data_IF_655606512140
#
_entry.id   IF_655606512140
#
_cell.length_a   1.000
_cell.length_b   1.000
_cell.length_c   1.000
_cell.angle_alpha   90.00
_cell.angle_beta   90.00
_cell.angle_gamma   90.00
#
_symmetry.space_group_name_H-M   'P 1'
#
loop_
_entity.id
_entity.type
_entity.pdbx_description
1 polymer ?
#
# COMPACT_ATOMS: atom_id res chain seq x y z
N UNK A 1 18.25 -26.33 -4.77
CA UNK A 1 17.64 -25.07 -3.96
C UNK A 1 17.20 -24.79 -5.42
N UNK A 2 15.59 -24.94 -5.04
CA UNK A 2 14.53 -24.75 -6.48
C UNK A 2 14.91 -23.22 -6.65
N UNK A 3 14.88 -21.92 -5.60
CA UNK A 3 15.26 -20.50 -6.32
C UNK A 3 16.46 -20.59 -6.86
N UNK A 4 17.57 -21.17 -6.89
CA UNK A 4 18.79 -21.10 -7.22
C UNK A 4 18.18 -21.78 -9.15
N UNK A 5 17.64 -22.73 -8.83
CA UNK A 5 17.22 -23.36 -10.58
C UNK A 5 16.27 -21.98 -11.32
N UNK A 6 15.18 -21.80 -10.46
CA UNK A 6 14.25 -20.56 -11.31
C UNK A 6 15.25 -19.48 -11.74
N UNK A 7 16.18 -18.94 -10.76
CA UNK A 7 17.28 -17.42 -11.21
C UNK A 7 18.07 -17.70 -12.75
N UNK A 8 18.33 -19.21 -12.28
CA UNK A 8 19.84 -19.50 -13.68
C UNK A 8 18.96 -20.67 -14.85
N UNK A 9 17.76 -20.77 -14.98
CA UNK A 9 17.10 -21.38 -15.89
C UNK A 9 16.46 -20.08 -16.95
N UNK A 10 16.95 -19.97 -18.32
CA UNK A 10 16.66 -18.77 -18.83
C UNK A 10 15.09 -18.90 -19.36
N UNK A 11 14.48 -20.13 -19.24
CA UNK A 11 13.18 -20.27 -19.97
C UNK A 11 11.85 -19.71 -18.68
N UNK A 12 12.58 -19.37 -17.18
CA UNK A 12 11.72 -19.35 -16.04
C UNK A 12 11.51 -17.45 -16.07
N UNK A 13 10.14 -17.23 -15.51
CA UNK A 13 9.48 -15.69 -15.56
C UNK A 13 10.40 -15.22 -14.81
N UNK A 14 11.18 -15.76 -13.67
CA UNK A 14 11.94 -15.12 -12.39
C UNK A 14 13.35 -15.06 -13.27
N UNK A 15 14.16 -15.43 -13.77
CA UNK A 15 15.35 -15.09 -14.64
C UNK A 15 14.70 -14.04 -15.76
N UNK A 16 13.83 -14.01 -16.61
CA UNK A 16 13.76 -13.00 -17.10
C UNK A 16 13.18 -11.51 -16.37
N UNK A 17 12.57 -11.75 -15.53
CA UNK A 17 12.36 -10.24 -14.07
C UNK A 17 13.69 -9.81 -13.71
N UNK A 18 14.67 -10.48 -13.39
CA UNK A 18 16.10 -10.12 -13.13
C UNK A 18 16.62 -9.89 -13.98
N UNK A 19 17.05 -10.56 -15.01
CA UNK A 19 17.59 -9.81 -16.41
C UNK A 19 17.26 -8.47 -16.72
N UNK A 20 15.82 -8.47 -16.75
CA UNK A 20 14.98 -6.63 -16.81
C UNK A 20 15.66 -5.89 -16.12
N UNK A 21 15.48 -6.10 -14.90
CA UNK A 21 16.21 -5.40 -13.56
C UNK A 21 17.66 -4.70 -14.08
N UNK A 22 18.53 -5.66 -14.05
CA UNK A 22 19.92 -5.70 -14.48
C UNK A 22 19.89 -4.95 -16.05
N UNK A 23 18.95 -4.66 -16.96
CA UNK A 23 19.57 -4.49 -18.09
C UNK A 23 18.65 -3.33 -18.48
N UNK A 24 17.73 -3.16 -17.39
CA UNK A 24 16.99 -1.67 -17.31
C UNK A 24 16.56 -0.37 -16.65
N UNK A 25 17.21 -1.14 -15.60
CA UNK A 25 17.75 0.22 -14.55
C UNK A 25 18.83 0.70 -14.29
N UNK A 26 18.58 1.70 -13.91
CA UNK A 26 19.98 2.81 -13.75
C UNK A 26 20.78 2.21 -12.43
N UNK A 27 22.04 1.10 -12.76
CA UNK A 27 22.90 0.97 -11.89
C UNK A 27 22.90 1.28 -10.58
N UNK A 28 22.70 2.79 -10.38
CA UNK A 28 23.00 3.62 -8.70
C UNK A 28 21.73 3.06 -8.38
N UNK A 29 20.82 3.71 -9.16
CA UNK A 29 19.17 3.16 -8.49
C UNK A 29 18.90 1.83 -8.24
N UNK A 30 19.71 0.79 -8.70
CA UNK A 30 19.63 -0.36 -8.23
C UNK A 30 20.42 -0.97 -7.25
N UNK A 31 21.75 -0.54 -7.22
CA UNK A 31 22.29 -0.37 -5.91
C UNK A 31 22.04 0.06 -5.10
N UNK A 32 21.46 1.24 -4.94
CA UNK A 32 20.62 2.24 -3.84
C UNK A 32 19.67 1.15 -3.21
N UNK A 33 18.44 0.75 -3.79
CA UNK A 33 17.99 -0.16 -4.28
C UNK A 33 18.27 -1.32 -3.19
N UNK A 34 18.76 -2.10 -3.46
CA UNK A 34 19.57 -3.43 -2.93
C UNK A 34 20.20 -2.78 -1.59
N UNK A 35 20.95 -2.27 -1.37
CA UNK A 35 21.42 -1.42 0.22
C UNK A 35 20.24 -0.75 1.02
N UNK A 36 19.20 0.14 0.44
CA UNK A 36 18.39 0.44 1.40
C UNK A 36 17.55 0.02 1.74
N UNK A 37 16.31 -0.87 0.59
CA UNK A 37 15.22 -1.70 1.09
C UNK A 37 15.88 -3.07 1.47
N UNK A 38 16.64 -3.66 0.69
CA UNK A 38 17.25 -4.94 0.88
C UNK A 38 18.18 -5.02 2.07
N UNK A 39 19.41 -4.67 2.05
CA UNK A 39 19.82 -4.34 3.42
C UNK A 39 19.34 -3.67 4.88
N UNK A 40 18.92 -2.29 4.29
CA UNK A 40 18.50 -1.63 5.81
C UNK A 40 17.24 -1.98 5.87
N UNK A 41 16.16 -1.99 5.10
CA UNK A 41 14.88 -2.31 5.53
C UNK A 41 14.19 -4.03 5.87
N UNK A 42 14.92 -4.42 4.97
CA UNK A 42 14.71 -6.24 5.27
C UNK A 42 15.29 -6.76 6.37
N UNK A 43 16.48 -6.86 6.49
CA UNK A 43 17.90 -7.27 6.72
C UNK A 43 18.29 -6.47 8.51
N UNK A 44 18.76 -5.28 8.18
CA UNK A 44 18.90 -4.75 9.24
C UNK A 44 17.74 -3.91 10.13
N UNK A 45 16.79 -3.52 9.67
CA UNK A 45 15.66 -3.19 10.41
C UNK A 45 15.03 -4.18 10.79
N UNK A 46 14.41 -5.23 10.19
CA UNK A 46 13.89 -6.49 10.61
C UNK A 46 14.50 -6.63 11.70
N UNK A 47 15.67 -6.76 12.06
CA UNK A 47 16.13 -7.15 13.00
C UNK A 47 16.18 -6.51 14.41
N UNK A 48 16.06 -5.41 13.97
CA UNK A 48 16.01 -4.17 15.02
C UNK A 48 14.49 -3.98 15.75
N UNK A 49 13.83 -3.89 14.39
CA UNK A 49 12.17 -4.01 14.77
C UNK A 49 11.84 -4.92 16.04
N UNK A 50 12.09 -6.19 15.91
CA UNK A 50 11.92 -7.64 16.25
C UNK A 50 12.54 -7.24 17.97
N UNK A 51 13.85 -6.33 17.92
CA UNK A 51 14.09 -5.79 19.40
C UNK A 51 13.93 -5.03 20.12
N UNK A 52 13.00 -4.00 19.35
CA UNK A 52 12.52 -2.89 19.51
C UNK A 52 10.47 -3.62 20.42
N UNK A 53 10.15 -4.79 19.68
CA UNK A 53 9.00 -4.78 20.07
C UNK A 53 8.41 -5.04 21.47
N UNK A 54 10.14 -6.53 21.89
CA UNK A 54 10.14 -7.07 22.83
C UNK A 54 10.26 -5.81 23.89
N UNK A 55 11.62 -4.59 23.75
CA UNK A 55 11.62 -3.67 24.60
C UNK A 55 10.89 -2.74 24.96
N UNK A 56 9.76 -2.46 24.67
CA UNK A 56 8.92 -1.45 24.07
C UNK A 56 7.09 -1.84 24.99
N UNK A 57 7.07 -3.29 24.70
CA UNK A 57 6.07 -3.92 24.54
C UNK A 57 5.13 -3.67 23.47
N UNK A 58 5.12 -3.35 22.46
CA UNK A 58 4.06 -2.53 21.32
C UNK A 58 4.47 -2.98 20.07
N UNK A 59 3.49 -2.76 18.68
CA UNK A 59 4.02 -3.16 17.76
C UNK A 59 5.02 -2.18 17.26
N UNK A 60 5.92 -2.81 16.52
CA UNK A 60 6.79 -1.35 15.71
C UNK A 60 6.60 -2.41 14.34
N UNK A 61 6.33 -0.80 13.51
CA UNK A 61 5.68 -1.35 11.94
C UNK A 61 7.18 -1.61 11.10
N UNK A 62 7.19 -2.61 9.98
CA UNK A 62 8.54 -2.29 9.28
C UNK A 62 8.16 -0.97 8.08
N UNK A 63 6.92 -0.52 7.78
CA UNK A 63 6.75 0.98 7.08
C UNK A 63 6.38 1.68 8.00
N UNK A 64 6.29 3.02 7.61
CA UNK A 64 4.92 4.39 7.87
C UNK A 64 4.32 4.80 6.53
N UNK A 65 3.66 5.01 6.25
CA UNK A 65 2.86 6.08 5.44
C UNK A 65 2.20 7.00 5.66
N UNK A 66 2.76 8.23 5.08
CA UNK A 66 2.22 9.35 5.12
C UNK A 66 1.53 10.47 4.41
N UNK A 67 0.67 11.42 4.75
CA UNK A 67 0.08 11.99 3.36
C UNK A 67 1.29 13.50 3.82
N UNK A 68 2.07 13.54 3.06
CA UNK A 68 2.57 15.44 3.27
C UNK A 68 1.98 16.37 2.41
N UNK A 69 0.91 15.68 2.18
CA UNK A 69 -0.53 16.56 1.39
C UNK A 69 -2.01 16.37 1.65
N UNK A 70 -2.73 16.90 1.82
CA UNK A 70 -4.23 16.63 1.25
C UNK A 70 -4.71 17.15 -0.14
N UNK A 71 -3.91 18.22 -0.29
CA UNK A 71 -3.96 18.52 -2.04
C UNK A 71 -4.21 17.61 -2.67
N UNK A 72 -4.84 17.73 -3.75
CA UNK A 72 -4.93 16.64 -4.96
C UNK A 72 -5.52 17.44 -5.78
N UNK A 73 -4.62 17.72 -7.10
CA UNK A 73 -4.88 17.90 -8.71
C UNK A 73 -6.06 17.44 -9.50
N UNK A 74 -6.67 15.98 -8.68
CA UNK A 74 -8.15 15.34 -9.29
C UNK A 74 -8.83 15.12 -7.98
N UNK A 75 -10.03 14.88 -9.08
CA UNK A 75 -11.65 14.94 -8.09
C UNK A 75 -12.09 13.33 -8.63
N UNK A 76 -11.19 12.05 -8.25
CA UNK A 76 -11.50 10.38 -8.56
C UNK A 76 -12.76 10.49 -7.91
N UNK A 77 -13.28 9.41 -8.77
CA UNK A 77 -15.14 8.65 -8.18
C UNK A 77 -14.49 7.51 -6.75
N UNK A 78 -14.80 7.67 -6.14
CA UNK A 78 -14.57 6.82 -4.56
C UNK A 78 -13.17 6.70 -3.92
N UNK A 79 -12.38 8.50 -3.94
CA UNK A 79 -11.49 8.48 -3.27
C UNK A 79 -11.79 8.42 -1.79
N UNK A 80 -10.40 7.65 -0.99
CA UNK A 80 -10.65 7.63 0.06
C UNK A 80 -10.30 8.69 1.06
N UNK A 81 -9.77 9.35 0.51
CA UNK A 81 -8.88 10.53 0.88
C UNK A 81 -9.74 11.64 0.45
N UNK A 82 -11.01 11.65 0.09
CA UNK A 82 -12.03 12.55 0.00
C UNK A 82 -12.30 13.65 1.05
N UNK A 83 -12.73 13.07 2.22
CA UNK A 83 -13.05 13.43 3.52
C UNK A 83 -12.09 14.40 4.54
N UNK A 84 -10.99 13.87 4.11
CA UNK A 84 -9.74 15.31 4.66
C UNK A 84 -9.89 16.70 4.00
N UNK A 85 -10.63 16.93 2.87
CA UNK A 85 -10.47 18.17 2.31
C UNK A 85 -9.09 18.45 1.75
N UNK A 86 -8.82 19.68 1.15
CA UNK A 86 -7.31 20.06 0.29
C UNK A 86 -6.57 21.06 0.78
N UNK A 87 -6.61 21.12 2.32
CA UNK A 87 -5.92 22.24 2.87
C UNK A 87 -4.92 21.81 4.02
N UNK A 88 -4.81 21.02 4.47
CA UNK A 88 -4.03 20.39 5.31
C UNK A 88 -2.85 19.57 5.06
N UNK A 89 -1.54 19.92 5.36
CA UNK A 89 -0.11 19.72 4.97
C UNK A 89 0.95 19.14 6.33
N UNK A 90 2.13 18.13 6.10
CA UNK A 90 2.64 17.82 7.20
C UNK A 90 4.27 18.79 6.52
N UNK A 91 4.79 19.54 7.61
CA UNK A 91 5.58 20.42 7.24
C UNK A 91 6.61 19.21 6.97
N UNK A 92 7.65 19.70 6.34
CA UNK A 92 9.29 18.97 6.06
C UNK A 92 9.58 18.79 7.75
N UNK A 93 10.06 19.89 8.55
CA UNK A 93 10.08 19.26 9.89
C UNK A 93 9.57 17.89 10.61
N UNK A 94 8.20 17.92 10.03
CA UNK A 94 7.43 17.06 10.64
C UNK A 94 7.84 15.94 10.19
N UNK A 95 7.71 15.33 8.76
CA UNK A 95 7.71 14.20 7.99
C UNK A 95 9.58 13.72 8.88
N UNK A 96 10.30 14.34 8.54
CA UNK A 96 12.07 14.58 8.97
C UNK A 96 12.23 14.27 10.22
N UNK A 97 11.28 14.59 11.10
CA UNK A 97 11.20 13.64 12.84
C UNK A 97 11.01 12.77 12.80
N UNK A 98 9.51 12.17 11.99
CA UNK A 98 8.82 10.88 12.11
C UNK A 98 10.34 10.24 11.48
N UNK A 99 10.71 10.71 10.55
CA UNK A 99 11.65 9.52 9.66
C UNK A 99 12.90 9.05 10.67
N UNK A 100 13.44 10.06 11.62
CA UNK A 100 14.75 10.11 12.13
C UNK A 100 13.23 9.41 13.51
N UNK A 101 13.03 9.44 14.29
CA UNK A 101 12.70 8.72 15.32
C UNK A 101 12.42 7.02 14.80
N UNK A 102 11.79 6.90 13.69
CA UNK A 102 11.53 5.43 12.85
C UNK A 102 12.46 5.13 12.63
N UNK A 103 13.76 5.67 11.84
CA UNK A 103 15.02 4.81 12.30
C UNK A 103 15.47 4.31 13.59
N UNK A 104 15.56 5.22 14.53
CA UNK A 104 15.35 4.38 16.51
C UNK A 104 15.26 3.10 16.46
N UNK A 105 13.76 3.03 15.94
CA UNK A 105 12.90 1.52 15.76
C UNK A 105 12.99 0.72 15.20
N UNK A 106 14.33 0.86 13.87
CA UNK A 106 14.88 0.27 12.53
C UNK A 106 13.58 0.43 11.41
N UNK A 107 13.39 1.54 11.35
CA UNK A 107 12.21 1.76 10.14
C UNK A 107 13.07 2.25 9.30
N UNK A 108 13.41 1.63 8.15
CA UNK A 108 13.87 2.02 7.06
C UNK A 108 12.78 2.55 5.69
N UNK A 109 12.29 1.94 5.61
CA UNK A 109 10.70 2.49 4.56
C UNK A 109 10.08 3.03 4.89
N UNK A 110 9.70 4.43 4.28
CA UNK A 110 8.66 5.07 4.10
C UNK A 110 7.93 5.56 3.27
N UNK A 111 6.78 5.45 2.97
CA UNK A 111 6.17 5.38 2.20
C UNK A 111 4.73 6.75 2.19
N UNK A 112 4.45 7.76 0.94
CA UNK A 112 4.12 8.67 0.76
C UNK A 112 2.45 8.39 0.00
N UNK A 113 1.22 9.18 0.50
CA UNK A 113 0.37 9.18 -0.28
C UNK A 113 -0.39 10.74 0.37
N UNK A 114 -1.92 10.29 0.26
CA UNK A 114 -2.53 12.26 0.87
C UNK A 114 -3.74 12.12 -0.23
N UNK A 115 -3.70 13.09 -0.49
CA UNK A 115 -3.88 13.92 -1.93
C UNK A 115 -2.88 13.46 -3.13
N UNK A 116 -1.93 13.95 -3.67
CA UNK A 116 -1.49 14.07 -3.88
C UNK A 116 -0.03 14.07 -4.15
N UNK A 117 0.96 13.33 -3.83
CA UNK A 117 2.29 13.98 -2.32
C UNK A 117 3.00 14.41 -4.05
N UNK A 118 3.26 13.98 -5.16
CA UNK A 118 4.26 14.67 -5.76
C UNK A 118 4.02 16.41 -6.33
N UNK A 119 2.73 16.72 -5.25
CA UNK A 119 2.54 18.69 -5.42
C UNK A 119 3.77 18.66 -3.89
N UNK A 120 4.09 18.00 -3.22
CA UNK A 120 5.34 18.45 -2.14
C UNK A 120 6.36 17.62 -2.66
N UNK A 121 6.98 17.17 -4.49
CA UNK A 121 7.97 16.17 -4.30
C UNK A 121 8.97 16.73 -4.34
N UNK A 122 9.41 18.40 -4.33
CA UNK A 122 11.01 19.28 -3.59
C UNK A 122 10.79 18.86 -2.02
N UNK A 123 9.94 18.63 -1.36
CA UNK A 123 10.15 17.93 -0.10
C UNK A 123 10.35 16.57 -0.13
N UNK A 124 10.00 15.94 -0.83
CA UNK A 124 10.07 14.82 -0.57
C UNK A 124 11.65 14.25 -0.89
N UNK A 125 12.01 15.15 -2.14
CA UNK A 125 13.55 14.67 -2.47
C UNK A 125 14.69 15.12 -1.61
N UNK A 126 13.98 16.54 -0.78
CA UNK A 126 14.94 16.75 0.31
C UNK A 126 15.02 15.55 1.42
N UNK A 127 14.15 14.97 1.73
CA UNK A 127 14.05 14.26 2.56
C UNK A 127 14.90 13.00 2.35
N UNK A 128 14.47 12.29 0.49
CA UNK A 128 15.42 11.28 0.22
C UNK A 128 17.06 11.52 0.41
N UNK A 129 17.34 12.81 -0.05
CA UNK A 129 18.51 13.19 -0.37
C UNK A 129 19.23 13.40 1.55
N UNK A 130 18.42 13.75 2.30
CA UNK A 130 18.64 13.65 4.17
C UNK A 130 18.82 12.14 4.55
N UNK A 131 17.96 11.68 4.20
CA UNK A 131 18.14 10.12 4.67
C UNK A 131 18.35 8.95 3.43
N UNK A 132 19.40 9.42 3.19
CA UNK A 132 19.86 7.99 1.80
C UNK A 132 20.27 7.19 2.15
N UNK A 133 20.25 6.59 3.03
CA UNK A 133 19.67 5.43 4.26
C UNK A 133 18.75 4.41 4.22
N UNK A 134 17.14 5.39 3.88
CA UNK A 134 16.21 5.15 3.60
C UNK A 134 15.17 4.31 2.42
N UNK A 135 14.56 3.44 2.24
CA UNK A 135 13.92 3.99 1.00
C UNK A 135 12.32 4.47 0.82
N UNK A 136 12.27 5.26 -0.44
CA UNK A 136 10.74 5.67 -0.13
C UNK A 136 10.17 5.35 -1.12
N UNK A 137 8.67 5.47 -0.93
CA UNK A 137 7.82 5.41 -1.92
C UNK A 137 6.68 6.06 -2.06
N UNK A 138 6.30 6.66 -3.58
CA UNK A 138 4.93 7.57 -3.43
C UNK A 138 4.45 6.71 -4.29
N UNK A 139 3.04 6.85 -3.96
CA UNK A 139 1.65 6.40 -4.46
C UNK A 139 0.90 7.33 -5.44
N UNK A 140 1.23 7.84 -6.46
CA UNK A 140 0.97 9.23 -7.38
C UNK A 140 -0.11 8.84 -8.09
N UNK A 141 -0.89 9.81 -8.97
CA UNK A 141 -2.01 9.62 -9.86
C UNK A 141 -1.00 10.08 -11.52
N UNK A 142 0.67 10.02 -11.13
CA UNK A 142 1.36 10.16 -12.08
C UNK A 142 1.44 11.88 -12.92
N UNK A 143 0.60 12.92 -13.07
CA UNK A 143 0.33 13.39 -13.94
C UNK A 143 0.83 14.22 -13.90
N UNK A 144 2.31 14.98 -12.59
CA UNK A 144 3.23 16.05 -11.85
C UNK A 144 4.43 15.22 -12.41
N UNK A 145 4.48 13.81 -12.60
CA UNK A 145 5.76 13.39 -13.24
C UNK A 145 6.40 13.85 -14.63
N UNK A 146 7.48 14.93 -14.48
CA UNK A 146 8.17 15.80 -15.33
C UNK A 146 10.16 15.14 -15.29
N UNK A 147 10.49 15.29 -16.45
CA UNK A 147 12.37 14.93 -16.84
C UNK A 147 12.89 15.41 -15.66
N UNK A 148 12.79 16.44 -14.29
CA UNK A 148 13.19 17.31 -13.72
C UNK A 148 13.33 16.36 -12.70
N UNK A 149 11.99 15.85 -12.10
CA UNK A 149 12.26 14.98 -11.31
C UNK A 149 12.23 13.72 -11.58
N UNK A 150 12.47 13.26 -12.80
CA UNK A 150 13.53 11.59 -13.11
C UNK A 150 14.55 11.64 -12.61
N UNK A 151 15.46 13.25 -13.34
CA UNK A 151 16.98 13.17 -13.27
C UNK A 151 16.89 13.58 -11.44
N UNK A 152 15.86 13.79 -10.62
CA UNK A 152 16.41 14.27 -9.65
C UNK A 152 16.39 12.77 -8.85
N UNK A 153 15.38 11.50 -9.04
CA UNK A 153 15.18 10.30 -8.54
C UNK A 153 16.23 9.58 -9.09
N UNK A 154 16.95 9.88 -9.94
CA UNK A 154 18.05 8.99 -10.46
C UNK A 154 19.42 9.43 -9.31
N UNK A 155 19.69 10.96 -9.29
CA UNK A 155 20.21 11.49 -8.06
C UNK A 155 20.09 11.03 -6.56
N UNK A 156 18.79 10.83 -6.36
CA UNK A 156 18.59 10.02 -5.13
C UNK A 156 19.03 8.71 -5.04
N UNK A 157 18.22 7.53 -5.95
CA UNK A 157 18.46 6.15 -6.27
C UNK A 157 17.74 5.66 -5.16
N UNK A 158 16.90 6.49 -4.29
CA UNK A 158 16.09 6.02 -3.31
C UNK A 158 14.43 6.08 -2.85
N UNK A 159 14.14 6.83 -4.33
CA UNK A 159 12.93 6.96 -4.48
C UNK A 159 12.11 6.82 -5.34
N UNK A 160 10.86 5.81 -5.46
CA UNK A 160 10.08 5.00 -6.01
C UNK A 160 8.82 5.47 -6.23
N UNK A 161 8.08 4.95 -7.42
CA UNK A 161 6.49 5.48 -7.83
C UNK A 161 5.73 4.07 -8.19
N UNK A 162 4.85 4.33 -7.14
CA UNK A 162 3.53 3.27 -7.45
C UNK A 162 2.27 4.25 -7.97
N UNK A 163 2.24 4.21 -9.24
CA UNK A 163 1.36 4.99 -10.20
C UNK A 163 -0.08 4.30 -10.75
N UNK A 164 -1.20 5.31 -9.97
CA UNK A 164 -2.28 5.08 -9.67
C UNK A 164 -2.91 4.52 -11.63
N UNK A 165 -3.35 3.79 -11.85
CA UNK A 165 -4.09 2.86 -12.96
C UNK A 165 -5.03 2.00 -12.95
N UNK A 166 -6.05 2.22 -13.54
CA UNK A 166 -7.04 1.95 -13.38
C UNK A 166 -7.70 0.97 -13.91
N UNK A 167 -7.17 0.61 -15.56
CA UNK A 167 -7.41 0.15 -16.80
C UNK A 167 -7.09 0.78 -17.90
N UNK A 168 -7.55 0.11 -18.73
CA UNK A 168 -7.41 1.35 -20.12
C UNK A 168 -7.96 2.53 -20.07
N UNK A 169 -7.52 3.07 -21.07
CA UNK A 169 -8.67 4.93 -21.31
C UNK A 169 -9.33 4.80 -20.75
N UNK A 170 -10.47 4.45 -21.36
CA UNK A 170 -11.97 4.59 -21.20
C UNK A 170 -12.50 4.45 -19.71
N UNK A 171 -11.60 3.55 -18.82
CA UNK A 171 -11.72 2.87 -17.68
C UNK A 171 -11.18 3.67 -16.46
N UNK A 172 -10.00 3.77 -16.85
CA UNK A 172 -9.04 4.68 -15.79
C UNK A 172 -10.05 6.45 -16.02
N UNK A 173 -10.11 6.99 -17.22
CA UNK A 173 -10.78 8.40 -17.40
C UNK A 173 -12.03 8.43 -16.71
N UNK A 174 -12.65 7.18 -16.77
CA UNK A 174 -14.48 7.19 -16.24
C UNK A 174 -14.31 7.87 -14.79
N UNK A 175 -13.23 6.76 -14.08
CA UNK A 175 -12.86 7.02 -13.05
C UNK A 175 -12.31 8.23 -12.22
N UNK A 176 -11.07 8.65 -12.74
CA UNK A 176 -10.24 9.52 -12.61
C UNK A 176 -9.53 11.08 -13.51
N UNK A 177 -10.69 11.17 -14.18
CA UNK A 177 -10.87 12.35 -15.13
C UNK A 177 -10.04 12.15 -16.47
N UNK A 178 -10.99 12.90 -17.63
CA UNK A 178 -10.55 12.70 -18.76
C UNK A 178 -8.60 13.64 -19.28
N UNK A 179 -8.27 12.68 -19.71
CA UNK A 179 -6.76 12.95 -20.08
C UNK A 179 -6.10 12.20 -19.21
N UNK A 180 -6.55 11.79 -18.34
CA UNK A 180 -5.32 11.41 -16.83
C UNK A 180 -4.98 9.62 -17.71
N UNK A 181 -5.22 9.32 -18.62
CA UNK A 181 -4.69 7.69 -18.69
C UNK A 181 -3.24 8.32 -19.75
N UNK A 182 -3.64 9.09 -20.69
CA UNK A 182 -2.11 9.55 -21.52
C UNK A 182 -1.14 9.92 -20.27
N UNK A 183 -1.32 11.17 -19.66
CA UNK A 183 -0.26 11.41 -18.64
C UNK A 183 -0.08 10.85 -17.94
N UNK A 184 -0.52 9.43 -17.60
CA UNK A 184 -0.13 8.51 -17.00
C UNK A 184 0.81 7.40 -18.07
N UNK A 185 0.66 7.35 -19.03
CA UNK A 185 1.38 6.69 -19.92
C UNK A 185 2.69 7.56 -20.44
N UNK A 186 2.72 8.79 -20.21
CA UNK A 186 3.66 9.54 -20.74
C UNK A 186 4.71 9.59 -19.70
N UNK A 187 3.94 9.70 -18.31
CA UNK A 187 4.99 9.07 -17.09
C UNK A 187 5.84 8.07 -17.31
N UNK A 188 4.88 7.00 -17.50
CA UNK A 188 5.63 6.08 -17.11
C UNK A 188 6.68 5.94 -18.51
N UNK A 189 6.39 6.27 -19.75
CA UNK A 189 7.78 6.46 -20.64
C UNK A 189 8.90 7.17 -20.16
N UNK A 190 8.55 8.18 -19.69
CA UNK A 190 9.97 8.85 -19.02
C UNK A 190 10.32 8.01 -18.07
N UNK A 191 10.04 7.30 -16.88
CA UNK A 191 10.48 6.79 -16.17
C UNK A 191 11.07 5.77 -16.78
N UNK A 192 10.78 5.28 -17.65
CA UNK A 192 11.41 4.01 -18.27
C UNK A 192 12.69 4.19 -19.03
N UNK A 193 12.16 5.29 -19.97
CA UNK A 193 13.95 6.27 -20.03
C UNK A 193 14.92 6.59 -19.48
N UNK A 194 14.84 7.21 -18.12
CA UNK A 194 15.58 7.14 -17.15
C UNK A 194 16.34 5.98 -16.18
N UNK A 195 15.47 4.66 -16.36
CA UNK A 195 15.75 3.22 -15.59
C UNK A 195 15.82 3.79 -14.25
N UNK A 196 14.13 3.96 -14.12
CA UNK A 196 14.16 4.45 -12.79
C UNK A 196 13.23 3.38 -12.30
N UNK A 197 13.11 2.82 -10.72
CA UNK A 197 11.99 1.59 -11.28
C UNK A 197 10.72 1.75 -10.44
N UNK A 198 9.68 1.46 -11.15
CA UNK A 198 8.15 2.42 -10.81
C UNK A 198 7.34 0.64 -11.09
N UNK A 199 5.88 0.99 -10.44
CA UNK A 199 5.33 0.19 -10.69
C UNK A 199 3.40 0.50 -10.39
N UNK A 200 2.82 -0.02 -10.57
CA UNK A 200 1.54 0.20 -10.42
C UNK A 200 0.36 0.38 -8.98
N UNK A 201 -0.19 1.35 -8.94
CA UNK A 201 -1.33 0.60 -7.81
C UNK A 201 -2.73 1.55 -8.40
N UNK A 202 -3.28 -0.12 -8.03
CA UNK A 202 -4.86 -0.20 -8.94
C UNK A 202 -5.99 -0.74 -7.88
N UNK A 203 -7.25 0.19 -8.07
CA UNK A 203 -7.85 0.34 -7.35
C UNK A 203 -8.93 -0.75 -7.76
N UNK A 204 -8.95 -2.17 -7.46
CA UNK A 204 -10.00 -2.76 -8.68
C UNK A 204 -11.35 -3.20 -7.43
N UNK A 205 -12.68 -2.78 -8.58
CA UNK A 205 -13.56 -2.89 -7.95
C UNK A 205 -14.65 -3.76 -9.03
N UNK A 206 -15.91 -3.98 -8.40
CA UNK A 206 -16.66 -4.74 -9.48
C UNK A 206 -17.04 -4.58 -10.81
N UNK A 207 -16.53 -2.99 -11.10
CA UNK A 207 -16.57 -2.72 -12.34
C UNK A 207 -15.54 -2.87 -13.78
N UNK A 208 -13.99 -2.85 -12.95
CA UNK A 208 -12.92 -3.12 -13.79
C UNK A 208 -12.03 -4.35 -12.83
N UNK A 209 -12.18 -4.89 -12.42
CA UNK A 209 -11.84 -6.03 -11.82
C UNK A 209 -11.14 -7.39 -13.27
N UNK A 210 -11.98 -7.43 -14.35
CA UNK A 210 -11.97 -8.19 -15.53
C UNK A 210 -10.51 -7.77 -16.88
N UNK A 211 -10.92 -6.01 -16.72
CA UNK A 211 -10.09 -5.12 -17.42
C UNK A 211 -8.61 -5.07 -17.13
N UNK A 212 -8.34 -5.08 -15.56
CA UNK A 212 -7.05 -4.46 -14.68
C UNK A 212 -6.30 -6.05 -14.27
N UNK A 213 -7.24 -7.08 -14.90
CA UNK A 213 -6.16 -8.57 -14.65
C UNK A 213 -6.53 -9.22 -15.85
N UNK A 214 -6.74 -8.55 -16.93
CA UNK A 214 -6.38 -8.94 -18.14
C UNK A 214 -4.82 -9.00 -18.83
N UNK A 215 -4.87 -10.66 -19.73
CA UNK A 215 -3.40 -10.51 -20.08
C UNK A 215 -2.82 -9.50 -21.27
N UNK A 216 -3.89 -8.32 -21.35
CA UNK A 216 -3.29 -7.54 -22.09
C UNK A 216 -3.19 -6.28 -21.25
N UNK A 217 -3.86 -6.06 -20.50
CA UNK A 217 -3.76 -4.97 -19.33
C UNK A 217 -2.11 -5.19 -18.75
N UNK A 218 -1.91 -6.21 -18.10
CA UNK A 218 -0.58 -6.78 -17.32
C UNK A 218 0.61 -6.84 -18.60
N UNK A 219 0.32 -7.39 -19.76
CA UNK A 219 1.27 -7.69 -20.26
C UNK A 219 1.99 -5.68 -20.99
N UNK A 220 0.48 -4.84 -21.14
CA UNK A 220 1.00 -3.46 -21.36
C UNK A 220 2.34 -2.95 -20.10
N UNK A 221 1.67 -3.06 -18.62
CA UNK A 221 2.30 -3.14 -17.68
C UNK A 221 3.23 -3.14 -17.81
N UNK A 222 3.64 -4.52 -18.07
CA UNK A 222 5.50 -5.00 -18.21
C UNK A 222 5.54 -4.31 -19.41
N UNK A 223 5.52 -4.11 -20.42
CA UNK A 223 6.00 -3.14 -21.57
C UNK A 223 6.31 -2.01 -21.24
N UNK A 224 5.54 -1.20 -20.68
CA UNK A 224 5.74 -0.05 -20.48
C UNK A 224 6.97 0.00 -19.06
N UNK A 225 7.71 -0.90 -18.71
CA UNK A 225 8.26 -0.97 -17.54
C UNK A 225 8.37 -1.24 -16.09
N UNK A 226 6.90 -0.97 -15.71
CA UNK A 226 6.43 -1.70 -14.49
C UNK A 226 7.02 -2.61 -13.94
N UNK A 227 7.49 -2.78 -12.53
CA UNK A 227 8.23 -3.77 -12.39
C UNK A 227 7.18 -4.83 -11.41
N UNK A 228 6.60 -3.93 -10.56
CA UNK A 228 5.21 -4.37 -9.40
C UNK A 228 3.71 -3.47 -9.79
N UNK A 229 2.61 -4.42 -9.48
CA UNK A 229 1.41 -3.77 -9.59
C UNK A 229 1.19 -4.25 -8.05
N UNK A 230 0.69 -3.30 -7.43
CA UNK A 230 -0.46 -3.08 -6.40
C UNK A 230 -2.19 -3.50 -6.83
N UNK A 231 -2.66 -4.16 -6.06
CA UNK A 231 -3.87 -4.71 -6.32
C UNK A 231 -4.55 -3.70 -5.56
N UNK A 232 -5.50 -2.76 -4.58
CA UNK A 232 -5.97 -2.84 -3.65
C UNK A 232 -6.94 -2.71 -3.91
N UNK A 233 -8.35 -3.52 -3.29
CA UNK A 233 -9.54 -4.02 -2.79
C UNK A 233 -10.20 -2.74 -2.72
N UNK A 234 -11.48 -2.27 -3.39
CA UNK A 234 -12.02 -0.58 -2.96
C UNK A 234 -13.17 -1.12 -1.51
N UNK A 235 -12.71 -0.14 -1.05
CA UNK A 235 -12.59 -0.01 0.72
C UNK A 235 -13.23 1.04 0.34
N UNK A 236 -15.15 0.95 1.18
CA UNK A 236 -15.88 1.63 1.56
C UNK A 236 -16.30 2.91 2.49
N UNK A 237 -15.06 3.73 2.31
CA UNK A 237 -14.86 4.94 3.39
C UNK A 237 -15.56 5.88 3.38
N UNK A 238 -15.90 7.19 3.81
CA UNK A 238 -16.65 8.39 3.73
C UNK A 238 -18.06 7.93 3.77
N UNK A 239 -18.63 9.33 3.85
CA UNK A 239 -20.24 8.78 4.27
C UNK A 239 -21.01 8.47 3.21
N UNK A 240 -20.43 9.38 1.82
CA UNK A 240 -21.07 8.55 0.45
C UNK A 240 -20.14 7.65 -0.11
N UNK A 241 -19.74 6.81 0.37
CA UNK A 241 -18.93 5.84 -0.53
C UNK A 241 -20.22 4.69 -1.36
N UNK A 242 -20.03 4.51 -2.50
CA UNK A 242 -20.25 3.67 -3.45
C UNK A 242 -20.45 2.30 -2.90
N UNK A 243 -20.69 1.56 -2.35
CA UNK A 243 -20.41 0.11 -1.34
C UNK A 243 -21.10 -0.83 -3.03
N UNK A 244 -21.61 -0.22 -4.11
CA UNK A 244 -21.80 -1.26 -5.07
C UNK A 244 -20.30 -1.07 -5.92
N UNK A 245 -19.24 -0.49 -5.95
CA UNK A 245 -18.33 -0.67 -6.32
C UNK A 245 -17.64 -2.06 -5.82
N UNK A 246 -17.92 -2.76 -4.11
CA UNK A 246 -17.03 -3.59 -3.67
C UNK A 246 -17.30 -4.23 -4.94
N UNK A 247 -16.63 -5.19 -5.08
CA UNK A 247 -16.24 -6.87 -5.88
C UNK A 247 -16.99 -8.16 -5.59
N UNK A 248 -18.22 -8.44 -6.19
CA UNK A 248 -18.64 -9.38 -5.99
C UNK A 248 -17.82 -10.76 -5.35
N UNK A 249 -18.20 -11.88 -4.40
CA UNK A 249 -17.79 -12.63 -4.08
C UNK A 249 -17.01 -13.61 -5.05
N UNK A 250 -17.64 -13.94 -6.24
CA UNK A 250 -17.08 -14.16 -7.13
C UNK A 250 -15.69 -13.68 -7.72
N UNK A 251 -16.33 -12.48 -8.19
CA UNK A 251 -14.87 -11.52 -8.44
C UNK A 251 -13.83 -11.78 -7.75
N UNK A 252 -14.12 -11.74 -6.06
CA UNK A 252 -13.47 -11.63 -5.25
C UNK A 252 -12.19 -12.80 -5.17
N UNK A 253 -12.77 -14.06 -4.87
CA UNK A 253 -12.35 -15.19 -5.64
C UNK A 253 -11.55 -15.47 -6.79
N UNK A 254 -11.86 -15.00 -8.08
CA UNK A 254 -11.26 -14.93 -9.14
C UNK A 254 -9.70 -14.00 -8.92
N UNK A 255 -9.66 -13.01 -8.51
CA UNK A 255 -8.96 -12.04 -8.00
C UNK A 255 -8.19 -12.72 -7.42
N UNK A 256 -8.17 -13.37 -5.74
CA UNK A 256 -7.01 -14.16 -5.31
C UNK A 256 -6.21 -15.18 -6.05
N UNK A 257 -7.18 -15.93 -6.82
CA UNK A 257 -6.12 -17.30 -7.94
C UNK A 257 -5.36 -16.20 -9.11
N UNK A 258 -5.95 -15.29 -9.69
CA UNK A 258 -5.35 -14.32 -10.92
C UNK A 258 -4.41 -13.78 -10.58
N UNK A 259 -4.21 -13.20 -9.37
CA UNK A 259 -3.12 -12.13 -8.94
C UNK A 259 -2.27 -13.49 -8.67
N UNK A 260 -2.18 -14.42 -8.02
CA UNK A 260 -1.03 -15.32 -8.08
C UNK A 260 -0.46 -16.37 -9.17
N UNK A 261 -1.53 -16.50 -10.20
CA UNK A 261 -0.77 -16.79 -11.42
C UNK A 261 -0.18 -15.74 -12.55
N UNK A 262 -0.19 -14.24 -11.89
CA UNK A 262 0.26 -13.38 -12.72
C UNK A 262 2.23 -12.99 -12.28
N UNK A 263 1.77 -13.54 -10.83
CA UNK A 263 3.15 -13.43 -9.90
C UNK A 263 3.77 -14.80 -10.21
N UNK A 264 3.57 -15.50 -10.76
CA UNK A 264 4.00 -17.38 -10.83
C UNK A 264 5.72 -16.91 -11.25
N UNK A 265 6.64 -17.58 -10.68
CA UNK A 265 7.67 -17.37 -10.73
C UNK A 265 8.72 -18.28 -11.98
N UNK A 266 7.77 -19.29 -12.37
CA UNK A 266 7.83 -20.20 -13.43
C UNK A 266 7.51 -19.85 -14.71
N UNK A 267 5.94 -19.15 -14.66
CA UNK A 267 5.22 -19.33 -15.94
C UNK A 267 4.66 -18.31 -16.39
N UNK A 268 4.57 -17.07 -14.80
CA UNK A 268 3.79 -15.90 -14.72
C UNK A 268 3.94 -14.86 -16.04
N UNK A 269 4.02 -13.63 -15.27
CA UNK A 269 3.86 -12.36 -16.62
C UNK A 269 5.59 -11.73 -15.93
N UNK A 270 5.98 -11.96 -15.33
CA UNK A 270 7.29 -11.22 -15.30
C UNK A 270 7.60 -9.71 -14.14
N UNK A 271 5.97 -9.45 -13.80
CA UNK A 271 6.11 -8.51 -12.66
C UNK A 271 5.91 -8.96 -11.51
N UNK A 272 6.08 -8.23 -10.11
CA UNK A 272 5.47 -8.46 -8.89
C UNK A 272 4.90 -7.99 -8.31
N UNK A 273 3.11 -8.59 -7.76
CA UNK A 273 2.15 -8.33 -7.94
C UNK A 273 2.00 -8.80 -6.34
N UNK A 274 0.91 -8.12 -5.54
CA UNK A 274 0.60 -8.06 -4.19
C UNK A 274 -1.04 -7.72 -4.30
N UNK A 275 -1.83 -8.25 -3.63
CA UNK A 275 -3.66 -8.19 -3.73
C UNK A 275 -3.15 -8.24 -1.89
N UNK A 276 -3.86 -6.89 -1.47
CA UNK A 276 -3.45 -6.45 -0.02
C UNK A 276 -4.75 -7.29 0.78
N UNK A 277 -5.78 -7.81 0.15
CA UNK A 277 -6.92 -8.19 0.80
C UNK A 277 -6.85 -9.28 0.88
N UNK A 278 -6.55 -9.89 -0.18
CA UNK A 278 -6.47 -11.79 -0.30
C UNK A 278 -5.18 -12.20 -0.35
N UNK A 279 -4.07 -11.27 -0.16
CA UNK A 279 -2.19 -12.12 0.48
C UNK A 279 -2.26 -12.33 2.00
N UNK A 280 -3.23 -11.99 3.40
CA UNK A 280 -3.72 -12.03 3.85
C UNK A 280 -2.94 -13.46 4.54
N UNK A 281 -2.85 -14.32 4.41
CA UNK A 281 -2.36 -15.98 4.65
C UNK A 281 -1.11 -15.91 4.75
N UNK A 282 -0.30 -15.08 3.46
CA UNK A 282 1.43 -15.15 3.63
C UNK A 282 1.70 -14.13 5.14
N UNK A 283 0.83 -13.34 5.05
CA UNK A 283 1.51 -12.10 6.02
C UNK A 283 0.92 -12.43 7.63
N UNK A 284 0.34 -13.85 8.24
CA UNK A 284 -0.33 -13.71 9.05
C UNK A 284 -1.50 -12.54 9.65
N UNK A 285 -2.42 -12.74 7.98
CA UNK A 285 -4.08 -11.44 8.64
C UNK A 285 -3.76 -10.09 8.81
N UNK A 286 -4.62 -8.90 8.79
CA UNK A 286 -3.88 -8.07 9.22
C UNK A 286 -2.79 -7.18 9.48
N UNK A 287 -2.38 -6.59 8.60
CA UNK A 287 -0.96 -5.94 8.74
C UNK A 287 -1.04 -4.74 9.21
N UNK A 288 -2.31 -3.85 9.94
CA UNK A 288 -2.13 -2.59 10.45
C UNK A 288 -2.30 -2.57 11.63
N UNK A 289 -2.56 -1.14 12.32
CA UNK A 289 -2.18 -0.88 13.54
C UNK A 289 -0.50 -0.76 14.33
N UNK A 290 0.12 -0.36 13.90
CA UNK A 290 1.43 -0.72 13.59
C UNK A 290 2.13 -2.20 13.66
N UNK A 291 1.58 -2.64 13.73
CA UNK A 291 2.13 -4.49 13.53
C UNK A 291 2.98 -4.45 12.02
N UNK A 292 2.85 -4.09 10.72
CA UNK A 292 3.79 -4.28 10.02
C UNK A 292 3.80 -2.43 9.02
N UNK A 293 2.71 -1.77 9.26
CA UNK A 293 2.46 -0.76 9.07
C UNK A 293 1.47 0.25 9.77
N UNK A 294 1.53 1.39 10.08
CA UNK A 294 0.54 2.43 9.76
C UNK A 294 0.12 3.94 9.16
N UNK A 295 -0.80 4.89 9.14
CA UNK A 295 -0.88 5.80 8.32
C UNK A 295 -0.70 7.06 9.32
N UNK A 296 0.13 8.55 8.63
CA UNK A 296 -0.10 9.74 9.50
C UNK A 296 -0.86 10.36 8.23
N UNK A 297 -2.04 11.07 8.67
CA UNK A 297 -2.28 11.92 7.82
C UNK A 297 -1.77 13.11 8.08
N UNK A 298 -2.16 13.88 6.70
CA UNK A 298 -2.04 15.18 6.69
C UNK A 298 -2.32 16.39 7.59
N UNK A 299 -3.04 15.87 8.44
CA UNK A 299 -3.33 16.47 9.92
C UNK A 299 -2.31 16.48 11.01
N UNK A 300 -1.21 15.19 10.71
CA UNK A 300 -0.80 14.59 11.76
C UNK A 300 -1.17 14.09 12.93
N UNK A 301 -2.22 13.55 12.26
CA UNK A 301 -3.72 12.08 12.99
C UNK A 301 -2.66 10.72 12.73
N UNK A 302 -2.33 9.81 13.78
CA UNK A 302 -1.89 8.55 13.68
C UNK A 302 -3.08 7.96 13.69
N UNK A 303 -3.05 6.79 12.27
CA UNK A 303 -3.99 5.94 12.12
C UNK A 303 -3.29 4.22 12.05
N UNK A 304 -4.62 3.84 12.53
CA UNK A 304 -4.26 2.06 12.03
C UNK A 304 -3.75 1.85 10.63
N UNK A 305 -4.90 2.39 9.98
CA UNK A 305 -4.81 1.76 8.36
C UNK A 305 -4.98 3.21 7.80
N UNK A 306 -4.44 3.46 6.35
CA UNK A 306 -5.01 4.05 5.40
C UNK A 306 -6.64 4.20 5.03
N UNK A 307 -7.78 2.98 5.57
CA UNK A 307 -8.39 3.31 4.86
C UNK A 307 -9.42 3.68 6.58
N UNK A 308 -8.87 3.51 7.73
CA UNK A 308 -9.77 3.80 8.97
C UNK A 308 -9.02 4.91 9.44
N UNK A 309 -9.77 5.53 9.53
CA UNK A 309 -10.30 7.26 9.67
C UNK A 309 -10.48 7.61 10.95
N UNK A 310 -9.47 7.01 11.72
CA UNK A 310 -9.63 6.79 13.89
C UNK A 310 -8.15 7.30 14.10
N UNK A 311 -8.38 8.17 14.99
CA UNK A 311 -7.04 8.06 15.80
C UNK A 311 -7.38 8.74 17.57
N UNK A 312 -6.39 8.48 18.51
CA UNK A 312 -6.29 9.07 19.80
C UNK A 312 -5.01 9.90 19.94
N UNK A 313 -3.90 10.07 18.77
CA UNK A 313 -2.69 10.47 18.83
C UNK A 313 -2.46 11.26 17.66
N UNK A 314 -1.40 12.13 17.72
CA UNK A 314 -0.78 12.97 16.91
C UNK A 314 0.64 13.29 16.99
N UNK A 315 0.99 13.03 15.79
CA UNK A 315 2.49 13.24 15.98
C UNK A 315 3.55 15.34 15.86
N UNK A 316 2.24 15.93 16.43
CA UNK A 316 2.34 17.57 17.20
C UNK A 316 2.51 17.21 18.30
N UNK A 317 2.15 16.27 18.63
CA UNK A 317 1.71 16.18 20.33
C UNK A 317 2.17 15.16 20.95
N UNK A 318 2.71 14.14 20.11
CA UNK A 318 3.52 12.62 21.11
C UNK A 318 4.35 12.40 20.01
N UNK A 319 5.66 11.97 20.46
CA UNK A 319 6.78 10.77 19.77
C UNK A 319 5.68 9.60 18.97
N UNK A 320 6.89 9.06 18.04
CA UNK A 320 6.63 7.93 17.70
C UNK A 320 6.25 6.93 18.66
N UNK A 321 6.87 6.75 19.71
CA UNK A 321 7.10 5.75 20.57
C UNK A 321 5.70 5.78 21.31
N UNK A 322 4.78 6.86 21.30
CA UNK A 322 4.04 7.52 21.89
C UNK A 322 2.84 6.86 21.59
N UNK A 323 2.63 7.41 19.95
CA UNK A 323 1.69 7.01 18.97
C UNK A 323 1.51 5.19 18.89
N UNK A 324 3.11 5.13 19.09
CA UNK A 324 2.61 3.15 18.98
C UNK A 324 2.19 2.85 20.36
N UNK A 325 1.65 3.12 21.03
CA UNK A 325 1.39 2.91 22.12
C UNK A 325 -0.11 3.73 22.70
N UNK A 326 -0.37 4.41 21.35
CA UNK A 326 -2.12 4.88 21.76
C UNK A 326 -2.74 3.23 21.90
N UNK A 327 -4.06 4.40 22.84
CA UNK A 327 -5.37 2.74 22.68
C UNK A 327 -5.46 2.28 22.11
N UNK A 328 -6.04 2.51 20.80
CA UNK A 328 -6.07 2.28 19.54
C UNK A 328 -5.14 1.13 18.54
N UNK A 329 -3.93 1.64 19.11
CA UNK A 329 -3.19 0.21 18.03
C UNK A 329 -2.84 -0.78 18.98
N UNK A 330 -2.70 -0.70 20.32
CA UNK A 330 -2.44 -1.26 21.70
C UNK A 330 -4.09 -2.68 21.55
N UNK A 331 -5.27 -1.96 20.95
CA UNK A 331 -6.40 -2.62 21.21
C UNK A 331 -6.10 -3.55 19.60
N UNK A 332 -5.48 -3.26 18.80
CA UNK A 332 -5.23 -3.87 17.49
C UNK A 332 -4.14 -4.87 17.73
N UNK A 333 -2.95 -4.38 18.26
CA UNK A 333 -2.39 -5.42 19.00
C UNK A 333 -2.49 -7.14 19.80
N UNK A 334 -3.30 -6.02 20.89
CA UNK A 334 -3.89 -7.13 21.45
C UNK A 334 -5.28 -8.13 20.78
N UNK A 335 -5.38 -7.84 19.80
CA UNK A 335 -6.59 -8.57 19.02
C UNK A 335 -6.49 -9.56 17.87
N UNK A 336 -5.16 -8.63 17.15
CA UNK A 336 -4.90 -9.38 15.75
C UNK A 336 -4.20 -11.11 16.12
N UNK A 337 -4.16 -12.31 15.18
CA UNK A 337 -5.31 -11.91 14.26
C UNK A 337 -6.29 -11.44 14.60
N UNK A 338 -7.02 -11.05 13.67
CA UNK A 338 -8.73 -10.50 13.78
C UNK A 338 -9.97 -10.98 13.64
N UNK A 339 -8.70 -12.79 12.95
CA UNK A 339 -9.69 -13.70 12.35
C UNK A 339 -8.17 -14.71 12.26
N UNK A 340 -9.04 -16.60 12.72
CA UNK A 340 -7.93 -17.37 12.80
C UNK A 340 -7.77 -17.54 10.62
N UNK A 341 -9.17 -17.52 10.21
CA UNK A 341 -8.95 -17.62 8.67
C UNK A 341 -8.26 -16.14 7.98
N UNK A 342 -7.26 -16.37 7.61
CA UNK A 342 -6.32 -14.83 7.48
C UNK A 342 -7.25 -14.50 5.27
N UNK A 343 -8.04 -15.71 5.30
CA UNK A 343 -8.67 -14.44 4.47
C UNK A 343 -9.91 -13.77 4.75
N UNK A 344 -9.92 -13.71 5.74
CA UNK A 344 -10.83 -12.55 6.71
C UNK A 344 -10.04 -11.20 7.49
N UNK A 345 -8.99 -10.98 6.78
CA UNK A 345 -7.64 -10.46 7.91
C UNK A 345 -8.63 -9.06 8.23
N UNK A 346 -9.21 -8.67 7.38
CA UNK A 346 -9.42 -7.06 7.86
C UNK A 346 -10.79 -6.76 9.44
N UNK A 347 -10.42 -5.69 10.20
CA UNK A 347 -11.41 -5.60 11.04
C UNK A 347 -12.59 -5.34 10.38
N UNK A 348 -12.13 -3.84 9.16
CA UNK A 348 -13.62 -3.40 8.80
C UNK A 348 -14.19 -3.60 7.90
N UNK A 349 -13.48 -4.82 6.72
CA UNK A 349 -14.33 -5.40 5.85
C UNK A 349 -14.93 -6.74 5.85
N UNK A 350 -14.36 -7.73 6.80
CA UNK A 350 -14.28 -8.54 7.22
C UNK A 350 -15.24 -9.09 8.60
N UNK A 351 -14.70 -8.43 9.42
CA UNK A 351 -14.90 -8.31 11.16
C UNK A 351 -15.76 -7.02 11.61
N UNK A 352 -16.46 -6.09 10.85
CA UNK A 352 -17.05 -4.87 11.29
C UNK A 352 -17.13 -4.93 12.44
N UNK A 353 -17.55 -5.67 13.23
CA UNK A 353 -18.14 -5.78 14.55
C UNK A 353 -16.55 -5.56 15.59
N UNK A 354 -15.33 -6.03 15.17
CA UNK A 354 -14.07 -5.93 16.05
C UNK A 354 -13.46 -4.39 15.98
N UNK A 355 -13.86 -3.44 14.61
CA UNK A 355 -13.20 -2.83 14.48
C UNK A 355 -14.39 -1.39 15.45
N UNK A 356 -15.82 -1.74 15.26
CA UNK A 356 -16.86 -1.43 16.16
C UNK A 356 -16.55 -0.85 17.26
N UNK A 357 -16.27 -2.58 18.05
CA UNK A 357 -15.92 -2.46 19.05
C UNK A 357 -14.82 -1.77 19.93
N UNK A 358 -13.21 -1.75 19.08
CA UNK A 358 -12.19 -1.31 19.64
C UNK A 358 -12.19 0.36 19.65
N UNK A 359 -12.98 0.82 18.23
CA UNK A 359 -13.07 2.44 18.44
C UNK A 359 -13.74 3.23 19.55
N UNK A 360 -15.04 2.23 20.03
CA UNK A 360 -16.12 2.57 21.03
C UNK A 360 -14.93 2.35 22.32
N UNK A 361 -14.42 1.33 23.10
CA UNK A 361 -13.40 1.11 23.97
C UNK A 361 -12.11 1.93 24.33
N UNK A 362 -12.44 2.24 23.57
CA UNK A 362 -10.48 2.97 23.18
C UNK A 362 -10.76 5.00 23.14
N UNK A 363 -12.05 5.03 22.89
CA UNK A 363 -12.34 6.60 22.68
C UNK A 363 -12.05 7.18 21.49
N UNK A 364 -11.52 6.67 20.47
CA UNK A 364 -10.49 7.18 19.14
C UNK A 364 -11.49 7.70 18.75
N UNK A 365 -11.30 9.15 18.15
CA UNK A 365 -12.28 9.74 17.47
C UNK A 365 -11.96 9.79 15.98
N UNK A 366 -12.87 10.28 14.94
CA UNK A 366 -12.52 10.49 13.33
C UNK A 366 -11.98 11.82 13.04
N UNK A 367 -11.08 11.21 11.98
CA UNK A 367 -10.20 12.23 11.90
C UNK A 367 -10.50 12.85 10.16
N UNK A 368 -11.95 12.41 9.99
CA UNK A 368 -12.56 12.96 8.81
C UNK A 368 -12.98 14.45 8.93
N UNK A 369 -11.93 15.37 8.77
CA UNK A 369 -12.70 16.86 9.37
C UNK A 369 -13.35 17.22 8.97
N UNK A 370 -14.15 17.11 7.14
CA UNK A 370 -15.20 18.03 6.36
C UNK A 370 -16.26 16.85 7.12
N UNK A 371 -16.11 15.88 7.11
CA UNK A 371 -17.58 15.14 7.38
C UNK A 371 -17.35 13.75 8.08
N UNK A 372 -16.89 14.03 9.60
CA UNK A 372 -16.75 13.08 10.31
C UNK A 372 -17.97 11.56 10.31
N UNK A 373 -17.08 10.50 10.01
CA UNK A 373 -18.23 9.37 9.81
C UNK A 373 -17.65 8.43 11.32
N UNK A 374 -19.11 8.22 12.17
CA UNK A 374 -19.22 7.46 13.07
C UNK A 374 -19.05 6.04 12.47
N UNK A 375 -18.52 5.50 13.88
CA UNK A 375 -17.97 3.91 13.48
C UNK A 375 -18.71 2.98 13.12
N UNK A 376 -20.07 3.46 13.71
CA UNK A 376 -21.12 2.03 13.63
C UNK A 376 -21.82 2.42 11.73
N UNK A 377 -21.68 3.41 11.73
CA UNK A 377 -22.33 4.00 9.94
C UNK A 377 -20.93 2.93 8.92
N UNK A 378 -19.77 3.25 9.15
CA UNK A 378 -18.68 2.81 8.75
C UNK A 378 -18.79 1.40 8.65
N UNK A 379 -18.62 0.50 9.64
CA UNK A 379 -19.18 -0.59 9.62
C UNK A 379 -20.23 -1.50 8.77
N UNK A 380 -21.93 -0.62 9.15
CA UNK A 380 -22.57 -0.92 9.16
C UNK A 380 -22.53 -1.45 7.45
N UNK A 381 -21.83 -0.43 6.34
CA UNK A 381 -21.60 -0.55 5.51
C UNK A 381 -20.77 -1.94 4.60
N UNK A 382 -20.22 -2.27 5.39
CA UNK A 382 -19.52 -3.63 5.39
C UNK A 382 -20.50 -5.13 6.15
N UNK A 383 -21.41 -4.47 6.68
CA UNK A 383 -21.73 -5.93 7.18
C UNK A 383 -22.11 -7.10 6.39
N UNK A 384 -22.90 -6.53 5.04
CA UNK A 384 -23.69 -7.20 4.46
C UNK A 384 -22.60 -8.24 3.76
N UNK A 385 -21.40 -7.28 3.10
CA UNK A 385 -20.19 -7.77 2.38
C UNK A 385 -19.99 -8.62 3.51
N UNK A 386 -19.32 -8.79 4.49
CA UNK A 386 -18.69 -9.34 5.60
C UNK A 386 -19.87 -11.09 5.87
N UNK A 387 -21.16 -10.87 5.56
CA UNK A 387 -21.52 -11.82 6.09
C UNK A 387 -21.74 -13.20 4.34
N UNK A 388 -21.58 -12.08 3.54
CA UNK A 388 -21.74 -13.22 2.13
C UNK A 388 -20.24 -13.15 2.19
N UNK A 389 -19.04 -13.05 2.07
CA UNK A 389 -17.69 -13.66 2.21
C UNK A 389 -17.43 -14.30 3.00
N UNK A 390 -17.90 -14.80 4.00
CA UNK A 390 -17.61 -15.98 5.42
C UNK A 390 -17.89 -16.52 4.65
N UNK A 391 -18.90 -17.39 4.13
CA UNK A 391 -18.58 -18.95 4.23
C UNK A 391 -18.18 -18.86 2.55
N UNK A 392 -17.96 -18.37 1.71
CA UNK A 392 -16.44 -18.33 0.41
C UNK A 392 -15.17 -18.59 0.93
N UNK A 393 -14.93 -17.58 1.94
CA UNK A 393 -13.54 -17.41 3.05
C UNK A 393 -13.37 -19.14 3.79
N UNK A 394 -13.92 -19.62 4.34
CA UNK A 394 -14.23 -20.65 5.26
C UNK A 394 -13.88 -22.30 4.05
N UNK A 395 -14.68 -21.95 3.16
CA UNK A 395 -14.25 -23.24 1.96
C UNK A 395 -13.20 -23.28 1.85
N UNK A 396 -12.79 -21.77 0.97
CA UNK A 396 -11.20 -21.38 1.08
C UNK A 396 -10.10 -21.83 1.43
N UNK A 397 -10.77 -21.39 2.79
CA UNK A 397 -9.12 -22.15 3.98
C UNK A 397 -9.16 -23.20 4.00
N UNK A 398 -10.53 -23.68 4.33
CA UNK A 398 -10.38 -25.19 4.53
C UNK A 398 -9.04 -26.21 3.46
N UNK A 399 -9.48 -25.43 2.04
CA UNK A 399 -9.23 -26.28 1.15
C UNK A 399 -7.24 -26.16 1.45
N UNK A 400 -6.89 -24.95 1.96
CA UNK A 400 -5.59 -24.44 1.78
C UNK A 400 -4.77 -25.40 2.74
N UNK A 401 -5.72 -25.46 4.22
CA UNK A 401 -5.13 -26.18 4.93
C UNK A 401 -5.30 -27.85 4.60
N UNK A 402 -5.91 -28.61 4.18
CA UNK A 402 -5.63 -29.74 3.71
C UNK A 402 -4.17 -29.71 3.00
N UNK A 403 -3.91 -28.87 1.66
CA UNK A 403 -3.06 -28.96 0.89
C UNK A 403 -1.92 -28.73 1.45
N UNK A 404 -1.44 -27.99 2.53
CA UNK A 404 -0.95 -27.56 2.97
C UNK A 404 0.27 -28.62 4.30
N UNK A 405 -0.75 -29.51 4.90
CA UNK A 405 -0.91 -30.81 5.27
C UNK A 405 -0.48 -32.15 4.52
N UNK A 406 -0.51 -31.93 3.14
CA UNK A 406 -0.24 -33.36 1.91
C UNK A 406 1.06 -32.61 1.68
N UNK A 407 1.28 -31.75 1.55
CA UNK A 407 2.91 -31.01 0.99
C UNK A 407 3.83 -31.74 2.34
#
# INVERSE_FOLDING_TARGET
NKVKELICDEDKTLNKYINRLLDEINPHVLKTTALNLGYEAFFHGTKTIRKMREVHDCNVPWLILMDPTSACNLHCTGCWAAEYGNKLNLTFDEMDSVITQGKELGIYLYMFTGGEPLVRKEDIIKLCKKHSDCAFLAYTNGTLVDEKLCEQMVEVGNFYLAISLEGFEAVNDLRRGNGVYGKVMHAMELLKQYGLIFGTSICYTSKNIETVTSDEFVDLMVEKGCRYAFYFHYMPVGNDAAVELLPTMQQRIYMKDRVRQIRNMKDGKGIFTMDFQNDGEYVGGCIAGGRNYFHINANGDAEPCVFIHYSGANIRTHSLLEILKQPLFMAYRDRQPFNENHLRPCPMLENPEILQQMVKETGAKSTDLQSPEDVTHLCGKCEEYARKWKPCAERLWACLLYTSDAA
#
